data_IF_435577151359
#
_entry.id   IF_435577151359
#
_cell.length_a   1.000
_cell.length_b   1.000
_cell.length_c   1.000
_cell.angle_alpha   90.00
_cell.angle_beta   90.00
_cell.angle_gamma   90.00
#
_symmetry.space_group_name_H-M   'P 1'
#
loop_
_entity.id
_entity.type
_entity.pdbx_description
1 polymer ?
#
# COMPACT_ATOMS: atom_id res chain seq x y z
N UNK A 1 -10.50 -7.40 -12.31
CA UNK A 1 -9.31 -6.90 -11.22
C UNK A 1 -8.93 -5.75 -11.70
N UNK A 2 -8.61 -4.94 -11.13
CA UNK A 2 -8.31 -3.25 -10.93
C UNK A 2 -6.90 -3.43 -11.48
N UNK A 3 -6.78 -2.60 -12.52
CA UNK A 3 -4.49 -2.12 -13.16
C UNK A 3 -4.62 -1.14 -12.57
N UNK A 4 -5.19 -0.06 -12.03
CA UNK A 4 -4.48 1.08 -11.62
C UNK A 4 -5.06 1.23 -9.86
N UNK A 5 -4.47 2.33 -9.20
CA UNK A 5 -4.75 2.66 -7.71
C UNK A 5 -6.21 3.22 -7.85
N UNK A 6 -6.16 3.86 -9.01
CA UNK A 6 -8.12 4.30 -8.83
C UNK A 6 -8.79 3.43 -8.86
N UNK A 7 -8.52 2.13 -10.44
CA UNK A 7 -9.43 1.46 -10.42
C UNK A 7 -9.83 0.41 -9.12
N UNK A 8 -8.85 0.27 -8.31
CA UNK A 8 -8.82 -0.38 -7.19
C UNK A 8 -9.71 0.35 -5.83
N UNK A 9 -9.71 2.09 -6.21
CA UNK A 9 -10.76 2.61 -4.92
C UNK A 9 -12.30 2.85 -5.95
N UNK A 10 -12.33 2.78 -6.85
CA UNK A 10 -13.51 2.53 -7.67
C UNK A 10 -14.31 1.43 -7.11
N UNK A 11 -13.55 -0.01 -7.66
CA UNK A 11 -13.81 -1.24 -7.55
C UNK A 11 -14.33 -1.30 -5.78
N UNK A 12 -13.63 -0.96 -5.03
CA UNK A 12 -14.06 -1.01 -3.46
C UNK A 12 -14.56 -0.13 -2.88
N UNK A 13 -15.10 1.46 -3.68
CA UNK A 13 -16.25 1.96 -3.27
C UNK A 13 -17.86 1.27 -3.81
N UNK A 14 -17.38 0.62 -5.29
CA UNK A 14 -18.73 0.10 -5.77
C UNK A 14 -18.94 -1.24 -4.50
N UNK A 15 -18.01 -2.14 -4.20
CA UNK A 15 -18.83 -2.95 -3.54
C UNK A 15 -19.30 -2.87 -2.22
N UNK A 16 -18.51 -1.62 -1.61
CA UNK A 16 -19.19 -0.96 -0.32
C UNK A 16 -20.81 -0.81 -0.38
N UNK A 17 -20.81 0.03 -1.64
CA UNK A 17 -21.93 0.66 -1.79
C UNK A 17 -23.12 -0.82 -1.99
N UNK A 18 -22.47 -1.99 -2.96
CA UNK A 18 -23.36 -3.07 -2.71
C UNK A 18 -23.74 -3.58 -1.79
N UNK A 19 -22.93 -2.84 -0.54
CA UNK A 19 -23.18 -3.68 0.74
C UNK A 19 -22.35 -5.33 0.49
N UNK A 20 -21.90 -5.47 0.13
CA UNK A 20 -20.67 -6.71 -0.33
C UNK A 20 -19.66 -6.99 1.06
N UNK A 21 -18.96 -6.10 1.07
CA UNK A 21 -17.67 -6.03 1.87
C UNK A 21 -17.81 -4.52 2.66
N UNK A 22 -17.53 -4.80 4.29
CA UNK A 22 -17.25 -3.65 4.41
C UNK A 22 -15.66 -2.41 4.31
N UNK A 23 -15.29 -2.94 3.80
CA UNK A 23 -13.81 -2.54 3.37
C UNK A 23 -13.15 -3.18 1.64
N UNK A 24 -12.78 -2.41 0.63
CA UNK A 24 -12.19 -2.85 -0.03
C UNK A 24 -11.00 -3.28 -0.33
N UNK A 25 -10.23 -3.03 0.60
CA UNK A 25 -8.77 -3.53 0.65
C UNK A 25 -8.86 -3.22 2.52
N UNK A 26 -7.63 -4.64 2.99
CA UNK A 26 -7.30 -4.41 3.88
C UNK A 26 -5.51 -5.63 4.15
N UNK A 27 -4.82 -5.06 4.66
CA UNK A 27 -3.61 -5.79 4.81
C UNK A 27 -2.83 -5.03 5.90
N UNK A 28 -1.35 -5.58 6.38
CA UNK A 28 -0.84 -4.90 7.22
C UNK A 28 0.22 -3.89 7.02
N UNK A 29 0.43 -3.22 8.08
CA UNK A 29 0.98 -1.51 8.26
C UNK A 29 2.29 -1.72 9.27
N UNK A 30 1.90 -2.41 10.42
CA UNK A 30 2.69 -2.43 11.54
C UNK A 30 4.05 -2.14 11.28
N UNK A 31 5.24 -1.63 11.43
CA UNK A 31 6.22 -1.61 11.39
C UNK A 31 7.01 -2.60 10.50
N UNK A 32 7.32 -3.58 11.05
CA UNK A 32 7.36 -5.21 10.28
C UNK A 32 6.96 -5.59 9.29
N UNK A 33 5.75 -5.09 9.39
CA UNK A 33 4.65 -5.69 8.06
C UNK A 33 4.59 -4.73 6.81
N UNK A 34 4.65 -3.21 7.35
CA UNK A 34 4.43 -2.31 6.35
C UNK A 34 5.02 -2.51 4.56
N UNK A 35 6.15 -4.04 4.54
CA UNK A 35 5.64 -4.50 3.19
C UNK A 35 4.90 -5.13 2.27
N UNK A 36 3.74 -5.07 3.25
CA UNK A 36 2.74 -5.71 2.70
C UNK A 36 1.33 -5.27 1.76
N UNK A 37 1.79 -3.52 2.52
CA UNK A 37 0.86 -2.58 2.05
C UNK A 37 2.31 -1.76 1.19
N UNK A 38 2.83 -0.70 2.23
CA UNK A 38 3.64 0.59 1.52
C UNK A 38 4.08 0.13 0.58
N UNK A 39 5.52 -0.96 0.66
CA UNK A 39 6.13 -1.09 -0.33
C UNK A 39 6.06 -1.39 -1.14
N UNK A 40 4.93 -2.93 -1.17
CA UNK A 40 4.29 -3.20 -2.94
C UNK A 40 3.99 -1.92 -3.16
N UNK A 41 3.14 -1.14 -2.52
CA UNK A 41 2.33 0.11 -3.42
C UNK A 41 3.54 1.08 -4.23
N UNK A 42 4.44 1.19 -2.94
CA UNK A 42 5.50 2.01 -3.29
C UNK A 42 6.33 1.51 -4.85
N UNK A 43 6.77 0.19 -4.78
CA UNK A 43 7.78 -0.49 -5.81
C UNK A 43 6.53 -0.89 -7.12
N UNK A 44 5.12 -1.07 -6.80
CA UNK A 44 4.27 -0.36 -8.03
C UNK A 44 4.08 0.56 -8.76
N UNK A 45 4.67 2.21 -8.14
CA UNK A 45 4.60 3.20 -8.49
C UNK A 45 6.30 3.64 -8.92
N UNK A 46 6.78 2.28 -9.53
CA UNK A 46 7.91 2.96 -10.37
C UNK A 46 9.24 3.92 -8.87
N UNK A 47 9.07 3.49 -7.67
CA UNK A 47 9.90 4.17 -6.87
C UNK A 47 10.46 3.35 -5.94
N UNK A 48 11.24 3.42 -4.89
CA UNK A 48 12.49 2.58 -4.24
C UNK A 48 12.52 3.29 -3.00
N UNK A 49 13.66 2.93 -2.24
CA UNK A 49 14.23 3.34 -1.01
C UNK A 49 15.60 4.42 -1.42
N UNK A 50 15.83 3.61 -2.24
CA UNK A 50 17.30 3.83 -3.23
C UNK A 50 17.25 3.97 -4.54
N UNK A 51 18.28 4.75 -5.05
CA UNK A 51 18.08 5.15 -6.79
C UNK A 51 19.70 4.18 -6.90
N UNK A 52 19.20 3.49 -8.42
CA UNK A 52 18.35 3.42 -8.75
C UNK A 52 17.01 2.62 -8.37
N UNK A 53 15.99 2.98 -8.94
CA UNK A 53 14.96 2.19 -8.53
C UNK A 53 14.65 -0.03 -8.71
N UNK A 54 14.39 -0.30 -8.08
CA UNK A 54 14.18 -1.96 -8.07
C UNK A 54 15.80 -2.70 -7.93
N UNK A 55 16.66 -1.82 -7.87
CA UNK A 55 18.19 -2.42 -7.60
C UNK A 55 18.23 -3.42 -6.56
N UNK A 56 18.64 -3.86 -6.34
CA UNK A 56 19.27 -5.12 -4.72
C UNK A 56 20.36 -5.23 -4.54
N UNK A 57 21.30 -4.94 -5.89
CA UNK A 57 22.52 -5.20 -5.47
C UNK A 57 23.63 -4.25 -4.82
N UNK A 58 23.82 -4.55 -3.44
CA UNK A 58 24.63 -3.35 -2.98
C UNK A 58 26.17 -2.71 -3.46
N UNK A 59 26.45 -3.69 -4.28
CA UNK A 59 27.76 -3.31 -5.00
C UNK A 59 27.33 -1.73 -5.76
N UNK A 60 26.37 -2.20 -6.43
CA UNK A 60 25.43 -0.83 -7.69
C UNK A 60 25.15 -0.29 -6.95
N UNK A 61 24.25 0.00 -5.41
CA UNK A 61 23.53 0.96 -4.77
C UNK A 61 24.99 1.81 -4.25
N UNK A 62 25.85 0.76 -3.35
CA UNK A 62 27.35 1.92 -3.01
C UNK A 62 28.02 2.82 -4.40
N UNK A 63 27.73 2.15 -5.21
CA UNK A 63 28.75 3.01 -6.58
C UNK A 63 27.85 4.35 -7.04
N UNK A 64 25.80 3.80 -6.56
CA UNK A 64 25.15 5.36 -6.95
C UNK A 64 25.22 5.93 -5.89
N UNK A 65 25.82 5.60 -4.55
CA UNK A 65 26.24 6.44 -3.54
C UNK A 65 25.00 6.66 -2.18
N UNK A 66 24.44 5.23 -2.67
CA UNK A 66 23.01 4.87 -1.72
C UNK A 66 21.86 6.53 -1.78
N UNK A 67 22.19 6.44 -3.09
CA UNK A 67 21.56 8.18 -3.33
C UNK A 67 20.07 7.77 -2.87
N UNK A 68 19.09 8.86 -1.88
CA UNK A 68 17.74 7.97 -1.21
C UNK A 68 16.44 8.71 -2.54
N UNK A 69 16.29 8.15 -2.46
CA UNK A 69 14.70 8.09 -3.14
C UNK A 69 13.44 8.30 -2.29
N UNK A 70 13.87 8.81 -0.78
CA UNK A 70 12.39 9.08 -0.10
C UNK A 70 11.89 10.49 -0.11
N UNK A 71 12.37 11.51 -0.64
CA UNK A 71 12.06 12.83 -1.12
C UNK A 71 11.18 12.58 -2.69
N UNK A 72 11.35 11.75 -3.32
CA UNK A 72 10.91 12.06 -4.22
C UNK A 72 9.84 11.90 -5.01
N UNK A 73 8.65 12.44 -5.92
CA UNK A 73 7.41 12.56 -5.97
C UNK A 73 6.87 11.42 -6.04
N UNK A 74 7.28 9.86 -6.26
CA UNK A 74 6.67 8.51 -6.36
C UNK A 74 6.28 8.26 -4.54
N UNK A 75 7.17 9.00 -3.79
CA UNK A 75 7.26 8.29 -1.96
C UNK A 75 5.81 8.85 -2.26
N UNK A 76 5.82 10.64 -2.39
CA UNK A 76 4.53 11.42 -1.49
C UNK A 76 3.22 11.07 -2.58
N UNK A 77 3.13 10.52 -3.47
CA UNK A 77 2.45 9.66 -4.18
C UNK A 77 1.87 8.13 -3.46
N UNK A 78 2.59 7.51 -3.05
CA UNK A 78 2.44 6.60 -2.39
C UNK A 78 2.14 6.18 -1.04
N UNK A 79 2.44 7.79 -0.17
CA UNK A 79 2.11 7.85 1.28
C UNK A 79 0.54 8.55 1.27
N UNK A 80 0.68 9.83 0.09
CA UNK A 80 -0.87 10.48 -0.03
C UNK A 80 -1.98 9.20 -0.66
N UNK A 81 -2.08 7.96 -0.97
CA UNK A 81 -2.99 7.01 -1.90
C UNK A 81 -3.47 6.56 -0.49
N UNK A 82 -1.54 6.18 0.69
CA UNK A 82 -2.42 5.31 2.18
C UNK A 82 -3.22 6.52 2.67
N UNK A 83 -2.45 7.59 3.08
CA UNK A 83 -3.60 8.49 3.57
C UNK A 83 -5.10 9.02 3.26
N UNK A 84 -5.00 8.58 1.41
CA UNK A 84 -6.23 8.61 1.18
C UNK A 84 -7.72 7.47 1.72
N UNK A 85 -6.71 6.43 1.17
CA UNK A 85 -7.36 5.51 1.20
C UNK A 85 -7.98 4.91 2.56
N UNK A 86 -7.22 5.33 3.79
CA UNK A 86 -7.53 5.33 5.02
C UNK A 86 -8.77 6.62 6.06
N UNK A 87 -8.36 7.51 4.78
CA UNK A 87 -9.01 8.85 5.33
C UNK A 87 -10.07 9.68 4.76
N UNK A 88 -10.29 9.45 3.53
CA UNK A 88 -10.66 10.42 2.46
C UNK A 88 -11.78 9.20 1.41
N UNK A 89 -11.36 8.18 1.21
CA UNK A 89 -11.53 7.31 0.02
C UNK A 89 -12.39 6.34 0.82
N UNK A 90 -11.54 5.81 2.39
CA UNK A 90 -12.21 4.76 3.91
C UNK A 90 -12.88 3.62 2.89
N UNK A 91 -11.64 3.30 2.09
CA UNK A 91 -11.49 1.69 1.67
C UNK A 91 -10.87 0.76 2.49
N UNK A 92 -10.04 1.14 3.40
CA UNK A 92 -9.18 0.71 4.32
C UNK A 92 -9.81 0.92 5.78
N UNK A 93 -9.60 0.02 6.76
CA UNK A 93 -9.71 0.22 8.40
C UNK A 93 -9.12 1.33 8.71
N UNK A 94 -9.56 2.52 9.39
CA UNK A 94 -8.76 3.46 9.94
C UNK A 94 -8.03 2.97 11.29
N UNK A 95 -7.80 1.52 11.74
CA UNK A 95 -6.57 1.20 12.20
C UNK A 95 -5.35 0.26 11.50
N UNK A 96 -5.99 0.33 10.54
CA UNK A 96 -4.84 -0.96 9.33
C UNK A 96 -3.29 -0.39 9.93
N UNK A 97 -2.98 0.81 10.50
CA UNK A 97 -1.95 1.19 10.76
C UNK A 97 -0.91 0.33 11.89
N UNK A 98 -2.35 -0.24 12.75
CA UNK A 98 -1.79 -0.97 13.61
C UNK A 98 -1.71 -2.67 13.43
N UNK A 99 -2.35 -2.70 12.06
CA UNK A 99 -2.40 -4.77 11.63
C UNK A 99 -0.89 -5.04 11.32
N UNK A 100 -0.66 -6.20 11.98
CA UNK A 100 0.04 -7.27 11.51
C UNK A 100 -0.83 -7.96 10.09
N UNK A 101 0.21 -9.10 9.63
CA UNK A 101 -0.87 -9.74 8.88
C UNK A 101 -1.85 -10.31 9.63
N UNK A 102 -2.04 -10.64 10.86
CA UNK A 102 -2.95 -11.73 11.53
C UNK A 102 -4.14 -11.03 11.54
N UNK A 103 -4.28 -9.96 12.11
CA UNK A 103 -5.47 -8.44 12.09
C UNK A 103 -5.45 -8.96 10.42
N UNK A 104 -5.07 -8.33 9.40
CA UNK A 104 -5.50 -7.68 8.01
C UNK A 104 -6.28 -9.59 7.79
N UNK A 105 -5.67 -10.68 7.98
CA UNK A 105 -6.05 -12.08 7.70
C UNK A 105 -7.57 -12.22 8.09
N UNK A 106 -7.76 -12.15 9.74
CA UNK A 106 -8.71 -12.23 10.41
C UNK A 106 -9.78 -11.43 9.62
N UNK A 107 -9.86 -9.96 9.21
CA UNK A 107 -10.73 -9.06 8.58
C UNK A 107 -11.17 -9.86 7.27
N UNK A 108 -10.47 -9.92 6.65
CA UNK A 108 -10.35 -10.95 5.05
C UNK A 108 -10.98 -11.94 5.04
N UNK A 109 -10.38 -13.03 5.92
CA UNK A 109 -11.26 -14.58 6.17
C UNK A 109 -12.80 -14.24 6.77
N UNK A 110 -13.20 -13.51 7.17
CA UNK A 110 -14.35 -12.83 7.68
C UNK A 110 -15.40 -12.65 6.93
N UNK A 111 -15.18 -12.37 5.25
CA UNK A 111 -15.40 -11.83 4.32
C UNK A 111 -15.56 -10.34 4.00
N UNK A 112 -15.30 -9.42 5.09
CA UNK A 112 -15.31 -8.15 5.99
C UNK A 112 -14.18 -7.06 4.69
N UNK A 113 -13.57 -7.90 3.94
CA UNK A 113 -12.91 -7.17 2.93
C UNK A 113 -12.47 -8.13 1.64
N UNK A 114 -12.59 -6.79 0.47
CA UNK A 114 -12.37 -7.65 -1.13
C UNK A 114 -11.39 -7.92 -1.24
#
# INVERSE_FOLDING_TARGET
MPKTWDDLVKVSQKLQKEGKVKWGYVGGMTFTNTFFSFWWSLWNNNCDVYAPAYERDNAVLSKNGWKPMTADACQVQTAEFWWDALHKNNISPPGMSTYSRDEANAIFQAGDAA
#
